data_IF_206120945953
#
_entry.id   IF_206120945953
#
_cell.length_a   1.000
_cell.length_b   1.000
_cell.length_c   1.000
_cell.angle_alpha   90.00
_cell.angle_beta   90.00
_cell.angle_gamma   90.00
#
_symmetry.space_group_name_H-M   'P 1'
#
loop_
_entity.id
_entity.type
_entity.pdbx_description
1 polymer ?
#
# COMPACT_ATOMS: atom_id res chain seq x y z
N UNK A 1 -17.35 72.69 -47.26
CA UNK A 1 -16.64 72.80 -46.25
C UNK A 1 -16.32 71.54 -45.15
N UNK A 2 -15.00 70.99 -45.18
CA UNK A 2 -14.64 69.83 -44.50
C UNK A 2 -15.09 69.86 -42.82
N UNK A 3 -15.80 68.86 -42.28
CA UNK A 3 -15.51 68.87 -41.07
C UNK A 3 -15.09 67.03 -41.25
N UNK A 4 -13.83 66.95 -40.32
CA UNK A 4 -13.17 65.63 -40.20
C UNK A 4 -14.50 64.71 -38.86
N UNK A 5 -14.31 63.71 -39.02
CA UNK A 5 -14.72 62.50 -37.95
C UNK A 5 -12.96 62.05 -37.41
N UNK A 6 -13.20 62.55 -35.83
CA UNK A 6 -12.08 62.31 -35.32
C UNK A 6 -12.77 61.17 -34.64
N UNK A 7 -11.95 59.89 -34.45
CA UNK A 7 -13.13 58.88 -33.58
C UNK A 7 -11.76 59.14 -31.67
N UNK A 8 -12.85 59.20 -30.89
CA UNK A 8 -12.32 59.03 -30.03
C UNK A 8 -11.91 57.67 -29.24
N UNK A 9 -10.32 57.67 -29.28
CA UNK A 9 -9.63 56.75 -28.51
C UNK A 9 -10.35 56.99 -26.74
N UNK A 10 -11.16 55.83 -26.60
CA UNK A 10 -11.35 55.76 -24.98
C UNK A 10 -10.04 55.12 -24.55
N UNK A 11 -9.03 55.59 -23.83
CA UNK A 11 -8.57 55.11 -22.94
C UNK A 11 -8.71 54.10 -21.90
N UNK A 12 -8.58 52.63 -20.95
CA UNK A 12 -9.45 52.68 -19.76
C UNK A 12 -8.42 53.72 -18.59
N UNK A 13 -9.39 54.04 -18.08
CA UNK A 13 -8.87 55.05 -16.94
C UNK A 13 -7.81 54.29 -15.97
N UNK A 14 -6.93 54.60 -15.34
CA UNK A 14 -5.85 53.67 -14.83
C UNK A 14 -6.41 52.99 -13.91
N UNK A 15 -8.01 53.32 -12.55
CA UNK A 15 -8.66 52.43 -12.40
C UNK A 15 -8.75 51.18 -12.88
N UNK A 16 -9.51 51.10 -13.79
CA UNK A 16 -9.90 50.30 -14.68
C UNK A 16 -8.78 49.22 -15.11
N UNK A 17 -7.24 49.55 -15.33
CA UNK A 17 -6.52 48.55 -15.47
C UNK A 17 -5.64 48.42 -14.31
N UNK A 18 -5.71 49.38 -13.42
CA UNK A 18 -5.32 48.36 -11.75
C UNK A 18 -6.35 47.44 -11.22
N UNK A 19 -7.72 47.46 -11.53
CA UNK A 19 -8.79 46.25 -11.19
C UNK A 19 -8.40 45.70 -12.01
N UNK A 20 -8.15 45.58 -13.46
CA UNK A 20 -8.12 44.33 -14.37
C UNK A 20 -7.02 43.86 -13.68
N UNK A 21 -5.63 44.13 -13.35
CA UNK A 21 -4.64 43.10 -13.17
C UNK A 21 -4.92 42.48 -11.84
N UNK A 22 -5.47 43.26 -10.57
CA UNK A 22 -5.78 42.86 -9.80
C UNK A 22 -6.56 41.55 -9.36
N UNK A 23 -7.22 41.68 -10.81
CA UNK A 23 -8.62 40.27 -10.81
C UNK A 23 -8.02 39.23 -11.62
N UNK A 24 -7.06 39.65 -12.25
CA UNK A 24 -5.99 38.55 -13.30
C UNK A 24 -5.17 37.97 -12.17
N UNK A 25 -4.34 38.77 -11.30
CA UNK A 25 -3.78 38.34 -10.49
C UNK A 25 -4.32 37.13 -9.58
N UNK A 26 -5.58 37.84 -9.08
CA UNK A 26 -6.29 37.17 -7.89
C UNK A 26 -6.81 35.64 -8.92
N UNK A 27 -6.93 35.86 -9.96
CA UNK A 27 -7.46 34.16 -11.09
C UNK A 27 -6.33 33.37 -11.41
N UNK A 28 -5.31 33.85 -11.36
CA UNK A 28 -3.89 33.22 -11.45
C UNK A 28 -3.31 32.33 -10.16
N UNK A 29 -3.62 33.13 -8.67
CA UNK A 29 -3.52 32.51 -7.56
C UNK A 29 -4.63 31.63 -7.43
N UNK A 30 -5.67 31.74 -7.76
CA UNK A 30 -6.91 31.35 -7.14
C UNK A 30 -6.71 29.64 -8.41
N UNK A 31 -6.26 29.77 -9.55
CA UNK A 31 -6.12 28.69 -10.46
C UNK A 31 -4.78 28.03 -9.98
N UNK A 32 -3.58 28.58 -9.54
CA UNK A 32 -2.67 28.05 -8.92
C UNK A 32 -3.25 27.14 -7.34
N UNK A 33 -3.47 27.68 -6.37
CA UNK A 33 -4.49 26.88 -5.40
C UNK A 33 -5.30 25.67 -6.00
N UNK A 34 -6.20 25.77 -6.84
CA UNK A 34 -6.76 24.92 -7.79
C UNK A 34 -5.99 24.05 -8.11
N UNK A 35 -5.00 24.64 -8.70
CA UNK A 35 -3.92 22.86 -9.45
C UNK A 35 -3.39 22.31 -8.26
N UNK A 36 -2.53 23.35 -6.95
CA UNK A 36 -1.90 22.43 -6.05
C UNK A 36 -3.21 21.47 -5.02
N UNK A 37 -4.68 21.62 -5.14
CA UNK A 37 -5.74 20.97 -5.16
C UNK A 37 -6.23 19.91 -5.34
N UNK A 38 -5.92 20.04 -7.11
CA UNK A 38 -6.14 19.47 -7.74
C UNK A 38 -5.50 18.06 -7.71
N UNK A 39 -3.86 18.78 -7.41
CA UNK A 39 -2.65 17.72 -7.38
C UNK A 39 -2.94 16.75 -6.03
N UNK A 40 -3.29 17.30 -5.12
CA UNK A 40 -3.32 16.73 -3.77
C UNK A 40 -4.49 15.98 -3.77
N UNK A 41 -5.39 15.94 -4.77
CA UNK A 41 -6.71 15.09 -4.96
C UNK A 41 -6.61 13.96 -6.05
N UNK A 42 -5.21 13.73 -6.46
CA UNK A 42 -4.96 12.26 -7.81
C UNK A 42 -5.32 11.22 -6.27
N UNK A 43 -6.91 10.81 -6.22
CA UNK A 43 -6.35 9.91 -6.70
C UNK A 43 -6.28 9.14 -7.81
N UNK A 44 -5.59 8.65 -7.77
CA UNK A 44 -5.04 8.33 -9.67
C UNK A 44 -6.17 7.06 -10.35
N UNK A 45 -6.84 7.77 -11.46
CA UNK A 45 -7.89 7.40 -11.98
C UNK A 45 -7.36 5.61 -11.98
N UNK A 46 -8.37 4.83 -12.03
CA UNK A 46 -7.97 3.40 -11.72
C UNK A 46 -8.01 2.82 -12.82
N UNK A 47 -6.69 3.64 -13.92
CA UNK A 47 -6.35 2.89 -14.59
C UNK A 47 -5.10 2.24 -14.45
N UNK A 48 -6.01 0.57 -15.04
CA UNK A 48 -5.36 -0.78 -14.75
C UNK A 48 -4.03 -0.67 -14.99
N UNK A 49 -3.50 -1.67 -13.88
CA UNK A 49 -1.72 -1.76 -13.72
C UNK A 49 -0.99 -1.71 -15.27
N UNK A 50 -1.86 -1.75 -16.63
CA UNK A 50 -1.68 -2.08 -17.58
C UNK A 50 -1.17 -0.85 -18.53
N UNK A 51 -0.13 0.00 -17.66
CA UNK A 51 1.02 1.22 -18.17
C UNK A 51 2.18 0.48 -18.08
N UNK A 52 2.66 -0.47 -17.96
CA UNK A 52 3.72 -1.19 -17.47
C UNK A 52 4.92 -1.31 -18.12
N UNK A 53 5.73 -0.43 -18.35
CA UNK A 53 7.10 -0.82 -19.28
C UNK A 53 7.75 -2.33 -19.38
N UNK A 54 7.45 -2.88 -18.19
CA UNK A 54 8.19 -4.15 -17.88
C UNK A 54 7.54 -5.35 -17.56
N UNK A 55 6.77 -5.67 -18.55
CA UNK A 55 5.89 -7.06 -18.21
C UNK A 55 6.60 -7.94 -17.67
N UNK A 56 6.05 -8.93 -16.71
CA UNK A 56 6.58 -10.28 -16.29
C UNK A 56 7.08 -11.07 -17.47
N UNK A 57 7.69 -12.00 -17.52
CA UNK A 57 8.11 -13.15 -18.60
C UNK A 57 7.32 -14.53 -17.82
N UNK A 58 5.97 -14.56 -17.94
CA UNK A 58 5.13 -15.89 -17.69
C UNK A 58 5.09 -17.42 -18.49
N UNK A 59 5.77 -17.86 -18.36
CA UNK A 59 5.54 -19.39 -19.05
C UNK A 59 3.87 -19.86 -18.95
N UNK A 60 4.03 -20.79 -19.72
CA UNK A 60 2.75 -21.51 -19.94
C UNK A 60 2.32 -22.21 -18.20
N UNK A 61 3.16 -22.44 -18.30
CA UNK A 61 3.36 -23.58 -16.75
C UNK A 61 2.63 -22.77 -16.06
N UNK A 62 3.60 -21.40 -15.64
CA UNK A 62 3.23 -20.90 -14.14
C UNK A 62 1.80 -20.21 -14.66
N UNK A 63 1.11 -20.28 -15.83
CA UNK A 63 -0.39 -19.80 -15.83
C UNK A 63 -1.12 -20.69 -15.46
N UNK A 64 -0.96 -21.97 -15.89
CA UNK A 64 -1.46 -23.07 -15.44
C UNK A 64 -1.61 -23.01 -14.43
N UNK A 65 -0.52 -22.59 -13.42
CA UNK A 65 -0.54 -23.05 -12.03
C UNK A 65 -1.42 -21.94 -11.39
N UNK A 66 -1.51 -20.64 -11.69
CA UNK A 66 -2.49 -19.57 -11.69
C UNK A 66 -3.56 -20.21 -11.67
N UNK A 67 -3.81 -20.53 -12.52
CA UNK A 67 -5.46 -21.03 -13.27
C UNK A 67 -5.84 -21.78 -11.69
N UNK A 68 -4.79 -22.72 -11.29
CA UNK A 68 -5.48 -23.57 -10.49
C UNK A 68 -5.34 -23.53 -9.07
N UNK A 69 -4.77 -22.31 -8.40
CA UNK A 69 -5.42 -21.48 -7.46
C UNK A 69 -6.87 -21.46 -6.59
N UNK A 70 -6.58 -21.20 -5.38
CA UNK A 70 -8.10 -20.76 -5.21
C UNK A 70 -8.32 -19.90 -5.30
N UNK A 71 -10.70 -19.68 -5.23
CA UNK A 71 -10.60 -18.88 -6.30
C UNK A 71 -10.55 -17.21 -5.39
N UNK A 72 -10.48 -16.18 -6.21
CA UNK A 72 -10.47 -14.95 -5.44
C UNK A 72 -12.31 -14.70 -4.76
N UNK A 73 -12.27 -13.91 -3.60
CA UNK A 73 -13.10 -13.92 -2.56
C UNK A 73 -13.95 -12.83 -3.01
N UNK A 74 -14.61 -12.65 -3.90
CA UNK A 74 -15.35 -11.79 -4.84
C UNK A 74 -16.49 -10.68 -3.91
N UNK A 75 -16.84 -11.46 -3.02
CA UNK A 75 -17.91 -11.01 -1.57
C UNK A 75 -17.16 -10.55 -0.31
N UNK A 76 -17.13 -9.31 0.15
CA UNK A 76 -16.74 -8.65 1.45
C UNK A 76 -17.20 -9.55 2.20
N UNK A 77 -16.20 -9.78 3.41
CA UNK A 77 -16.78 -10.96 4.41
C UNK A 77 -16.88 -10.38 5.73
N UNK A 78 -18.55 -10.60 5.73
CA UNK A 78 -19.27 -9.74 7.01
C UNK A 78 -18.69 -9.71 8.82
N UNK A 79 -18.09 -11.11 8.90
CA UNK A 79 -17.81 -11.18 10.06
C UNK A 79 -16.02 -10.61 10.13
N UNK A 80 -15.54 -10.61 10.57
CA UNK A 80 -14.00 -10.13 10.32
C UNK A 80 -13.47 -12.07 11.00
N UNK A 81 -14.06 -12.74 12.01
CA UNK A 81 -13.34 -14.09 12.14
C UNK A 81 -13.62 -15.02 11.25
N UNK A 82 -14.75 -14.96 10.61
CA UNK A 82 -15.47 -16.10 9.68
C UNK A 82 -14.18 -16.04 8.30
N UNK A 83 -13.92 -14.69 8.05
CA UNK A 83 -12.99 -15.07 6.60
C UNK A 83 -11.82 -15.48 7.63
N UNK A 84 -11.29 -14.96 8.42
CA UNK A 84 -9.39 -15.21 8.85
C UNK A 84 -9.33 -16.94 8.98
N UNK A 85 -9.96 -17.55 9.35
CA UNK A 85 -9.52 -19.03 9.62
C UNK A 85 -10.48 -20.03 8.36
N UNK A 86 -10.76 -19.91 7.71
CA UNK A 86 -11.54 -20.69 6.69
C UNK A 86 -10.64 -20.85 5.88
N UNK A 87 -10.85 -19.66 5.10
CA UNK A 87 -10.08 -19.64 3.67
C UNK A 87 -8.31 -20.10 3.54
N UNK A 88 -7.35 -20.20 4.57
CA UNK A 88 -6.12 -20.04 4.82
C UNK A 88 -5.84 -22.22 4.75
N UNK A 89 -7.07 -22.68 5.03
CA UNK A 89 -6.93 -23.87 4.70
C UNK A 89 -7.25 -24.38 3.31
N UNK A 90 -8.15 -23.48 2.19
CA UNK A 90 -8.29 -23.78 1.29
C UNK A 90 -7.04 -22.81 0.17
N UNK A 91 -5.88 -22.59 0.88
CA UNK A 91 -4.84 -21.73 0.06
C UNK A 91 -4.08 -22.69 -0.38
N UNK A 92 -3.31 -22.66 -1.89
CA UNK A 92 -2.77 -23.90 -2.76
C UNK A 92 -1.54 -23.13 -2.86
N UNK A 93 -0.13 -23.26 -1.97
CA UNK A 93 0.55 -22.95 -1.64
C UNK A 93 1.70 -22.75 -3.32
N UNK A 94 2.32 -22.26 -4.00
CA UNK A 94 3.79 -21.84 -4.93
C UNK A 94 4.47 -23.62 -4.69
N UNK A 95 4.90 -23.43 -3.60
CA UNK A 95 5.82 -24.17 -3.12
C UNK A 95 5.35 -25.65 -2.82
N UNK A 96 3.79 -25.75 -2.55
CA UNK A 96 3.74 -27.45 -2.63
C UNK A 96 2.99 -27.82 -4.30
N UNK A 97 3.21 -26.62 -5.10
CA UNK A 97 2.28 -27.51 -6.62
C UNK A 97 4.05 -26.72 -7.55
N UNK A 98 5.05 -26.43 -6.75
CA UNK A 98 6.16 -26.91 -7.42
C UNK A 98 7.64 -26.78 -6.48
N UNK A 99 8.57 -27.12 -7.11
CA UNK A 99 9.94 -27.85 -6.50
C UNK A 99 10.64 -26.76 -6.12
N UNK A 100 11.03 -26.78 -5.26
CA UNK A 100 12.33 -25.64 -4.30
C UNK A 100 13.70 -25.94 -4.63
N UNK A 101 13.93 -27.05 -4.88
CA UNK A 101 14.92 -27.88 -5.44
C UNK A 101 16.26 -27.44 -6.17
N UNK A 102 15.35 -26.28 -7.06
CA UNK A 102 16.47 -25.91 -8.40
C UNK A 102 16.72 -24.32 -8.44
N UNK A 103 16.29 -23.85 -7.24
CA UNK A 103 16.30 -22.65 -6.41
C UNK A 103 17.54 -22.21 -5.37
N UNK A 104 18.31 -21.06 -5.83
CA UNK A 104 19.44 -20.89 -5.45
C UNK A 104 19.77 -20.54 -4.08
N UNK A 105 18.53 -19.18 -3.81
CA UNK A 105 17.83 -18.96 -2.18
C UNK A 105 16.70 -19.31 -2.31
N UNK A 106 16.39 -18.92 -1.06
CA UNK A 106 14.82 -19.21 -0.68
C UNK A 106 14.40 -18.22 0.48
N UNK A 107 13.91 -17.12 0.34
CA UNK A 107 13.82 -16.20 1.01
C UNK A 107 12.43 -15.81 1.70
N UNK A 108 12.04 -15.58 2.94
CA UNK A 108 11.10 -14.69 3.32
C UNK A 108 10.73 -13.66 3.94
N UNK A 109 9.91 -12.62 3.18
CA UNK A 109 9.81 -11.01 3.76
C UNK A 109 8.68 -11.08 4.40
N UNK A 110 8.17 -10.37 5.44
CA UNK A 110 7.46 -10.35 6.42
C UNK A 110 7.13 -8.80 6.61
N UNK A 111 6.24 -7.99 5.56
CA UNK A 111 5.97 -6.77 5.57
C UNK A 111 4.83 -6.43 7.00
N UNK A 112 5.40 -5.90 7.49
CA UNK A 112 4.37 -5.61 8.99
C UNK A 112 4.43 -6.79 9.25
N UNK A 113 5.42 -6.90 10.31
CA UNK A 113 5.62 -8.94 10.80
C UNK A 113 5.14 -8.52 12.37
N UNK A 114 5.06 -7.05 12.70
CA UNK A 114 4.95 -7.33 14.06
C UNK A 114 5.13 -7.74 15.50
N UNK A 115 4.44 -8.68 16.03
CA UNK A 115 5.24 -9.82 16.65
C UNK A 115 5.17 -11.11 16.47
N UNK A 116 6.71 -11.56 16.45
CA UNK A 116 6.64 -12.96 15.97
C UNK A 116 5.89 -14.12 15.91
N UNK A 117 5.23 -14.05 17.44
CA UNK A 117 4.44 -15.41 17.09
C UNK A 117 2.86 -15.01 16.60
N UNK A 118 2.79 -14.06 16.44
CA UNK A 118 1.84 -13.51 15.23
C UNK A 118 1.40 -13.86 13.84
N UNK A 119 2.86 -13.95 13.30
CA UNK A 119 2.87 -13.78 12.21
C UNK A 119 4.19 -14.85 11.49
N UNK A 120 5.27 -14.80 11.70
CA UNK A 120 6.78 -15.37 11.22
C UNK A 120 6.30 -17.06 12.11
N UNK A 121 6.33 -16.76 13.61
CA UNK A 121 6.37 -17.92 14.09
C UNK A 121 4.92 -18.78 14.66
N UNK A 122 4.32 -17.84 13.80
CA UNK A 122 2.70 -18.91 13.33
C UNK A 122 2.81 -19.21 12.19
N UNK A 123 1.67 -18.86 11.43
CA UNK A 123 1.41 -19.26 9.78
C UNK A 123 2.64 -19.56 9.52
N UNK A 124 4.02 -19.30 9.26
CA UNK A 124 4.77 -18.83 8.38
C UNK A 124 5.83 -20.25 9.06
N UNK A 125 5.93 -20.25 10.20
CA UNK A 125 6.83 -21.47 10.82
C UNK A 125 5.79 -22.67 10.88
N UNK A 126 5.27 -22.44 11.37
CA UNK A 126 4.37 -23.91 11.44
C UNK A 126 3.45 -24.58 10.29
N UNK A 127 3.02 -23.60 9.05
CA UNK A 127 1.93 -23.89 8.34
C UNK A 127 2.31 -23.81 6.64
N UNK A 128 3.60 -23.21 6.56
CA UNK A 128 3.71 -22.70 5.22
C UNK A 128 4.90 -23.70 4.77
N UNK A 129 4.28 -24.80 2.98
CA UNK A 129 5.32 -25.54 2.83
C UNK A 129 6.69 -25.29 2.25
N UNK A 130 7.77 -25.84 3.61
CA UNK A 130 9.21 -25.71 2.90
C UNK A 130 10.06 -26.44 2.46
N UNK A 131 9.13 -27.82 2.19
CA UNK A 131 10.02 -28.64 1.54
C UNK A 131 11.12 -29.03 2.27
N UNK A 132 11.53 -28.97 3.86
CA UNK A 132 12.72 -29.43 4.21
C UNK A 132 13.76 -28.31 3.89
N UNK A 133 13.02 -27.16 2.85
CA UNK A 133 15.00 -26.23 3.20
C UNK A 133 14.51 -25.00 3.98
N UNK A 134 15.56 -24.45 3.75
CA UNK A 134 16.15 -23.15 5.02
C UNK A 134 15.27 -21.96 4.31
N UNK A 135 15.22 -21.27 4.55
CA UNK A 135 14.37 -19.26 4.30
C UNK A 135 15.81 -18.85 5.07
N UNK A 136 16.17 -17.94 4.10
CA UNK A 136 16.28 -16.33 4.91
C UNK A 136 15.18 -15.65 5.23
N UNK A 137 14.54 -15.37 6.73
CA UNK A 137 13.58 -14.64 6.94
C UNK A 137 14.05 -13.25 6.91
N UNK A 138 13.68 -12.34 6.43
CA UNK A 138 13.82 -10.56 7.00
C UNK A 138 11.82 -10.63 7.80
N UNK A 139 12.34 -9.52 8.53
CA UNK A 139 10.93 -9.31 9.49
C UNK A 139 11.33 -7.69 9.26
N UNK A 140 10.06 -7.58 8.37
CA UNK A 140 10.23 -5.36 8.34
C UNK A 140 8.84 -4.98 9.66
N UNK A 141 9.95 -4.43 10.07
CA UNK A 141 8.56 -3.69 11.41
C UNK A 141 9.04 -2.74 11.91
N UNK A 142 8.45 -1.18 11.79
CA UNK A 142 8.70 0.21 12.08
C UNK A 142 8.86 -0.06 13.96
N UNK A 143 7.35 -0.24 14.30
CA UNK A 143 7.14 -0.13 15.66
C UNK A 143 8.30 -0.70 16.55
N UNK A 144 9.25 0.08 17.56
CA UNK A 144 9.98 -0.27 18.08
C UNK A 144 9.46 -0.97 19.72
N UNK A 145 8.25 -1.28 19.74
CA UNK A 145 8.06 -2.22 20.39
C UNK A 145 8.39 -3.56 20.54
N UNK A 146 8.36 -3.78 19.17
CA UNK A 146 8.38 -4.96 18.34
C UNK A 146 9.90 -5.53 18.42
N UNK A 147 10.62 -4.77 18.38
CA UNK A 147 11.68 -4.87 17.87
C UNK A 147 12.77 -5.91 19.13
N UNK A 148 12.79 -6.00 20.22
CA UNK A 148 13.25 -6.44 21.36
C UNK A 148 13.09 -8.12 21.21
N UNK A 149 12.18 -8.53 20.55
CA UNK A 149 11.53 -9.89 20.57
C UNK A 149 12.34 -10.68 19.39
N UNK A 150 12.67 -9.98 18.20
CA UNK A 150 13.53 -10.66 17.13
C UNK A 150 15.55 -10.98 17.49
N UNK A 151 15.88 -9.35 18.18
CA UNK A 151 17.01 -9.92 19.07
C UNK A 151 17.22 -11.24 19.40
N UNK A 152 16.40 -12.09 20.13
CA UNK A 152 16.05 -13.63 20.73
C UNK A 152 15.85 -14.73 19.70
N UNK A 153 16.01 -14.63 18.46
CA UNK A 153 15.41 -14.98 16.59
C UNK A 153 16.61 -15.26 16.31
N UNK A 154 17.57 -16.44 16.52
CA UNK A 154 18.14 -16.61 15.51
C UNK A 154 17.71 -16.99 14.52
N UNK A 155 18.14 -16.91 12.96
CA UNK A 155 17.68 -17.23 11.66
C UNK A 155 16.75 -16.09 11.36
N UNK A 156 16.26 -14.97 11.60
CA UNK A 156 15.53 -13.69 11.28
C UNK A 156 16.22 -12.52 11.40
N UNK A 157 16.16 -11.86 9.99
CA UNK A 157 16.76 -10.64 9.89
C UNK A 157 16.29 -9.43 10.32
N UNK A 158 15.92 -8.60 11.19
CA UNK A 158 15.01 -7.38 11.96
C UNK A 158 15.14 -6.43 10.67
N UNK A 159 14.67 -5.78 9.65
CA UNK A 159 14.63 -4.54 9.43
C UNK A 159 13.75 -3.36 9.79
N UNK A 160 14.34 -2.73 10.76
CA UNK A 160 13.41 -1.85 11.65
C UNK A 160 13.04 -0.53 11.12
N UNK A 161 12.44 -0.47 9.49
CA UNK A 161 12.06 0.50 9.35
C UNK A 161 10.14 0.09 8.49
N UNK A 162 9.63 0.98 8.41
CA UNK A 162 8.42 1.34 7.76
C UNK A 162 8.72 0.49 6.05
N UNK A 163 8.44 -0.23 6.30
CA UNK A 163 7.92 -0.56 3.92
C UNK A 163 7.31 0.62 3.26
N UNK A 164 8.34 1.35 2.18
CA UNK A 164 7.56 2.04 1.70
C UNK A 164 8.12 2.40 0.37
N UNK A 165 7.83 3.54 -0.31
CA UNK A 165 7.99 3.43 -1.45
C UNK A 165 9.45 4.32 -1.92
N UNK A 166 10.13 5.08 -1.01
CA UNK A 166 11.13 5.62 -0.81
C UNK A 166 11.83 5.99 0.61
N UNK A 167 13.21 6.13 0.62
CA UNK A 167 14.12 5.94 1.78
C UNK A 167 13.64 7.70 2.44
N UNK A 168 12.89 7.59 3.38
CA UNK A 168 12.24 9.13 4.13
C UNK A 168 12.13 8.69 5.23
N UNK A 169 11.70 9.91 6.48
CA UNK A 169 11.18 9.61 7.55
C UNK A 169 9.54 9.63 7.56
N UNK A 170 9.03 9.10 7.86
CA UNK A 170 7.42 9.06 7.69
C UNK A 170 6.81 9.00 9.07
N UNK A 171 5.64 9.42 9.12
CA UNK A 171 4.55 10.10 10.84
C UNK A 171 3.48 9.03 10.60
N UNK A 172 4.09 7.94 11.41
CA UNK A 172 2.57 7.42 11.77
C UNK A 172 1.50 7.91 12.55
N UNK A 173 0.65 7.80 12.16
CA UNK A 173 -0.70 8.78 12.78
C UNK A 173 -2.12 7.41 13.19
N UNK A 174 -3.21 8.01 13.69
CA UNK A 174 -4.17 7.68 14.30
C UNK A 174 -5.30 8.85 14.30
N UNK A 175 -6.39 9.09 13.32
CA UNK A 175 -7.03 9.66 13.75
C UNK A 175 -7.77 9.39 15.15
N UNK A 176 -8.02 10.25 16.17
CA UNK A 176 -8.77 9.78 17.52
C UNK A 176 -10.10 9.79 17.19
N UNK A 177 -10.55 8.42 18.00
CA UNK A 177 -12.03 8.36 18.15
C UNK A 177 -12.53 9.47 18.86
N UNK A 178 -13.66 10.29 18.69
CA UNK A 178 -14.09 11.54 19.11
C UNK A 178 -16.08 10.96 19.14
N UNK A 179 -16.24 10.77 20.52
CA UNK A 179 -17.56 10.26 20.91
C UNK A 179 -17.98 11.49 21.75
N UNK A 180 -19.45 12.05 21.36
CA UNK A 180 -19.97 13.40 21.76
C UNK A 180 -18.65 13.92 22.49
N UNK A 181 -18.48 14.03 23.63
CA UNK A 181 -17.40 14.58 24.53
C UNK A 181 -16.00 14.38 24.45
N UNK A 182 -16.13 12.71 24.30
CA UNK A 182 -14.73 11.90 24.52
C UNK A 182 -13.79 11.66 23.53
N UNK A 183 -12.61 11.85 23.63
CA UNK A 183 -11.76 11.90 22.87
C UNK A 183 -10.85 11.08 23.37
N UNK A 184 -10.81 9.26 22.33
CA UNK A 184 -10.12 8.51 22.50
C UNK A 184 -8.63 8.26 21.44
N UNK A 185 -7.46 8.86 21.58
CA UNK A 185 -6.73 8.43 21.46
C UNK A 185 -6.12 6.93 21.35
N UNK A 186 -5.86 6.59 20.15
CA UNK A 186 -5.29 4.70 20.24
C UNK A 186 -4.13 5.21 19.72
N UNK A 187 -2.83 4.10 20.12
CA UNK A 187 -1.57 3.99 19.50
C UNK A 187 -1.71 4.01 17.71
N UNK A 188 -1.12 5.17 17.48
CA UNK A 188 -1.11 4.82 15.96
C UNK A 188 -0.30 3.41 15.71
N UNK A 189 -1.63 2.49 14.87
CA UNK A 189 -1.66 1.43 14.25
C UNK A 189 -0.16 1.07 12.99
N UNK A 190 0.47 1.83 12.89
CA UNK A 190 1.97 1.73 11.67
C UNK A 190 1.33 2.46 10.61
N UNK A 191 0.47 3.17 10.70
CA UNK A 191 -0.49 3.69 9.74
C UNK A 191 0.45 5.12 8.99
N UNK A 192 0.53 5.17 7.85
CA UNK A 192 1.72 6.43 7.40
C UNK A 192 0.31 7.37 6.48
N UNK A 193 -0.29 7.88 7.52
CA UNK A 193 -1.62 9.65 7.40
C UNK A 193 -0.76 10.74 8.69
N UNK A 194 0.48 10.05 9.11
CA UNK A 194 0.52 11.26 10.36
C UNK A 194 0.92 12.36 9.97
N UNK A 195 0.76 13.04 9.29
CA UNK A 195 1.41 14.22 8.54
C UNK A 195 0.14 15.23 8.93
N UNK A 196 -1.16 14.48 8.29
CA UNK A 196 -2.57 15.64 8.40
C UNK A 196 -2.61 15.40 10.36
N UNK A 197 -2.28 14.03 10.73
CA UNK A 197 -2.34 14.30 12.26
C UNK A 197 -1.61 14.73 13.19
N UNK A 198 -0.27 15.03 12.55
CA UNK A 198 0.45 15.87 13.26
C UNK A 198 -0.14 17.49 13.44
N UNK A 199 -0.11 18.12 12.27
CA UNK A 199 -1.31 19.38 12.07
C UNK A 199 -2.48 19.28 13.23
N UNK A 200 -3.31 18.52 12.89
CA UNK A 200 -4.63 18.37 14.47
C UNK A 200 -4.07 18.47 15.92
N UNK A 201 -3.02 18.42 15.95
CA UNK A 201 -2.48 17.96 17.81
C UNK A 201 -3.32 17.38 18.58
N UNK A 202 -4.12 16.31 18.47
CA UNK A 202 -5.12 16.14 19.14
C UNK A 202 -5.10 14.33 18.56
N UNK A 203 -4.31 14.35 17.88
CA UNK A 203 -4.00 12.50 17.19
C UNK A 203 -2.44 12.28 18.10
N UNK A 204 -2.49 10.90 18.19
CA UNK A 204 -1.30 10.32 18.59
C UNK A 204 -0.02 9.88 17.28
N UNK A 205 1.03 10.56 17.37
CA UNK A 205 1.76 10.51 15.71
C UNK A 205 3.14 9.93 16.54
N UNK A 206 4.41 9.56 15.55
CA UNK A 206 4.96 8.49 16.18
C UNK A 206 6.06 8.77 14.51
N UNK A 207 7.08 9.58 14.60
CA UNK A 207 8.35 9.34 13.59
C UNK A 207 9.27 8.10 13.37
N UNK A 208 8.72 7.65 12.30
CA UNK A 208 9.95 6.51 11.86
C UNK A 208 10.73 6.44 10.82
N UNK A 209 11.48 5.76 10.84
CA UNK A 209 11.96 5.60 9.58
C UNK A 209 11.30 5.01 8.21
N UNK A 210 11.83 4.80 7.63
CA UNK A 210 10.85 4.36 5.96
C UNK A 210 11.67 3.89 4.87
N UNK A 211 11.82 2.72 4.16
CA UNK A 211 13.17 2.63 3.72
C UNK A 211 12.05 1.94 2.08
N UNK A 212 12.93 2.08 0.99
CA UNK A 212 12.42 1.72 -0.31
C UNK A 212 12.37 0.24 -0.59
N UNK A 213 11.48 -0.14 0.15
CA UNK A 213 11.33 -1.60 -0.30
C UNK A 213 11.26 -2.17 -1.84
N UNK A 214 10.95 -1.48 -2.68
CA UNK A 214 11.05 -2.00 -4.02
C UNK A 214 12.84 -1.76 -4.24
N UNK A 215 13.26 -0.83 -3.92
CA UNK A 215 14.59 -0.58 -4.15
C UNK A 215 15.32 -1.76 -3.08
N UNK A 216 14.85 -2.49 -2.00
CA UNK A 216 15.83 -3.21 -1.37
C UNK A 216 15.83 -4.52 -2.06
N UNK A 217 14.35 -4.84 -2.82
CA UNK A 217 14.46 -6.19 -3.45
C UNK A 217 15.06 -6.35 -4.87
N UNK A 218 15.47 -5.30 -5.51
CA UNK A 218 16.00 -5.21 -6.81
C UNK A 218 17.66 -5.27 -6.24
N UNK A 219 18.47 -5.10 -4.88
CA UNK A 219 19.45 -5.25 -4.75
C UNK A 219 19.90 -6.33 -4.15
N UNK A 220 18.55 -7.34 -2.81
CA UNK A 220 19.40 -8.43 -2.41
C UNK A 220 18.77 -9.63 -3.60
N UNK A 221 17.67 -9.41 -4.27
CA UNK A 221 17.19 -10.82 -4.69
C UNK A 221 17.34 -10.60 -6.01
N UNK A 222 17.83 -11.73 -6.70
CA UNK A 222 17.63 -12.41 -8.04
C UNK A 222 16.74 -13.46 -8.70
N UNK A 223 16.38 -13.33 -10.09
CA UNK A 223 15.50 -13.94 -10.84
C UNK A 223 15.99 -15.68 -10.35
N UNK A 224 17.12 -15.80 -10.36
CA UNK A 224 17.06 -17.56 -9.52
C UNK A 224 16.65 -17.84 -7.84
N UNK A 225 16.36 -16.85 -7.21
CA UNK A 225 15.89 -17.41 -5.47
C UNK A 225 14.13 -17.37 -5.66
N UNK A 226 13.89 -18.01 -4.52
CA UNK A 226 12.74 -18.04 -4.79
C UNK A 226 12.34 -16.86 -3.36
N UNK A 227 10.89 -16.02 -3.88
CA UNK A 227 10.53 -15.50 -2.83
C UNK A 227 9.02 -15.49 -2.77
N UNK A 228 8.77 -15.34 -1.39
CA UNK A 228 8.06 -15.37 -0.39
C UNK A 228 7.73 -13.86 -0.05
N UNK A 229 6.84 -12.87 -0.09
CA UNK A 229 6.30 -11.96 0.29
C UNK A 229 4.72 -11.97 1.19
N UNK A 230 4.73 -12.15 2.32
CA UNK A 230 3.74 -11.44 3.56
C UNK A 230 3.51 -9.87 3.62
N UNK A 231 2.75 -9.27 3.07
CA UNK A 231 2.67 -8.05 3.12
C UNK A 231 1.05 -7.63 4.06
N UNK A 232 1.32 -7.04 5.17
CA UNK A 232 0.01 -6.60 5.85
C UNK A 232 0.48 -4.83 6.59
N UNK A 233 0.57 -3.82 6.13
CA UNK A 233 1.23 -2.60 6.42
C UNK A 233 0.17 -1.80 6.89
N UNK A 234 -1.03 -1.80 7.05
CA UNK A 234 -1.94 -1.22 7.98
C UNK A 234 -2.38 0.33 6.94
N UNK A 235 -2.71 0.00 5.35
CA UNK A 235 -3.21 0.61 4.26
C UNK A 235 -2.34 1.41 3.38
N UNK A 236 -0.92 0.82 3.39
CA UNK A 236 -0.41 1.16 2.44
C UNK A 236 0.53 0.18 1.20
N UNK A 237 -0.45 -0.69 1.29
CA UNK A 237 -0.47 -2.31 0.32
C UNK A 237 -0.71 -1.67 -1.21
N UNK A 238 -1.56 -1.27 -1.75
CA UNK A 238 -1.98 -0.70 -3.06
C UNK A 238 -0.97 -0.01 -3.40
N UNK A 239 -0.30 1.12 -2.55
CA UNK A 239 0.44 1.91 -3.31
C UNK A 239 1.67 0.67 -3.36
N UNK A 240 2.22 0.14 -2.89
CA UNK A 240 3.53 -0.54 -2.77
C UNK A 240 3.82 -1.74 -3.64
N UNK A 241 2.45 -2.24 -3.65
CA UNK A 241 2.26 -3.28 -4.96
C UNK A 241 2.24 -2.15 -6.29
N UNK A 242 1.43 -1.00 -6.43
CA UNK A 242 1.72 -0.26 -7.63
C UNK A 242 3.26 -0.14 -7.78
N UNK A 243 3.97 0.27 -7.22
CA UNK A 243 5.15 0.85 -7.15
C UNK A 243 5.92 -0.58 -7.68
N UNK A 244 5.80 -2.01 -7.20
CA UNK A 244 6.27 -3.13 -7.12
C UNK A 244 5.93 -3.29 -8.65
N UNK A 245 4.74 -3.16 -9.16
CA UNK A 245 4.48 -3.46 -10.78
C UNK A 245 5.17 -2.13 -11.50
N UNK A 246 5.20 -0.69 -11.17
CA UNK A 246 5.73 0.00 -12.01
C UNK A 246 7.35 -0.10 -12.23
N UNK A 247 7.63 -0.48 -11.36
CA UNK A 247 9.47 -0.66 -11.54
C UNK A 247 9.54 -1.97 -11.57
N UNK A 248 8.85 -2.94 -11.87
CA UNK A 248 8.87 -4.18 -12.35
C UNK A 248 9.83 -5.68 -11.43
N UNK A 249 10.09 -4.97 -10.13
CA UNK A 249 10.26 -5.92 -9.14
C UNK A 249 8.94 -6.54 -8.78
N UNK A 250 8.06 -6.43 -8.88
CA UNK A 250 6.94 -7.55 -8.73
C UNK A 250 7.36 -8.90 -9.30
N UNK A 251 8.11 -9.23 -10.26
CA UNK A 251 8.47 -9.99 -10.86
C UNK A 251 9.69 -11.03 -10.55
N UNK A 252 10.21 -9.91 -9.53
CA UNK A 252 11.40 -11.32 -8.49
C UNK A 252 10.25 -11.91 -6.94
N UNK A 253 9.09 -11.80 -7.06
CA UNK A 253 8.02 -12.14 -5.80
C UNK A 253 7.71 -13.30 -6.58
N UNK A 254 7.94 -14.57 -6.26
CA UNK A 254 7.54 -16.00 -6.87
C UNK A 254 5.99 -15.94 -6.04
N UNK A 255 5.61 -15.61 -4.62
CA UNK A 255 4.27 -15.91 -4.31
C UNK A 255 4.11 -14.41 -3.07
N UNK A 256 3.14 -14.15 -3.25
CA UNK A 256 2.56 -12.99 -2.22
C UNK A 256 1.10 -13.06 -1.43
N UNK A 257 1.20 -12.98 -0.57
CA UNK A 257 0.46 -13.13 0.31
C UNK A 257 -0.08 -11.13 0.72
N UNK A 258 -0.96 -10.89 0.80
CA UNK A 258 -1.15 -9.67 1.00
C UNK A 258 -2.63 -9.55 2.10
N UNK A 259 -2.58 -8.92 3.14
CA UNK A 259 -4.23 -8.17 3.51
C UNK A 259 -4.39 -6.79 2.55
N UNK A 260 -5.52 -6.99 2.22
CA UNK A 260 -5.69 -5.99 1.53
C UNK A 260 -6.50 -4.73 2.46
N UNK A 261 -5.97 -3.81 2.99
CA UNK A 261 -6.87 -2.86 4.26
C UNK A 261 -7.62 -2.08 2.93
N UNK A 262 -8.96 -2.15 2.92
CA UNK A 262 -10.20 -1.62 2.68
C UNK A 262 -11.11 -0.84 3.63
N UNK A 263 -11.96 -0.16 3.24
CA UNK A 263 -13.36 1.08 4.11
C UNK A 263 -14.35 -0.51 4.47
N UNK A 264 -14.53 -0.53 5.55
CA UNK A 264 -15.09 -2.01 6.07
C UNK A 264 -15.86 -1.47 6.64
N UNK A 265 -17.39 -1.97 7.10
CA UNK A 265 -18.16 -1.89 8.12
C UNK A 265 -17.73 -2.49 9.14
N UNK A 266 -17.13 -1.90 10.22
CA UNK A 266 -16.37 -2.07 11.65
C UNK A 266 -17.89 -1.58 12.23
N UNK A 267 -18.70 -2.89 13.31
CA UNK A 267 -19.40 -2.87 14.00
C UNK A 267 -18.64 -2.07 15.54
N UNK A 268 -18.35 -1.55 15.44
CA UNK A 268 -18.19 -0.97 17.05
C UNK A 268 -18.80 0.57 17.37
N UNK A 269 -18.65 0.37 18.33
CA UNK A 269 -19.30 1.04 19.65
C UNK A 269 -20.04 2.45 19.23
N UNK A 270 -20.68 2.83 17.83
CA UNK A 270 -21.72 3.53 17.64
C UNK A 270 -22.48 3.11 17.11
N UNK A 271 -22.69 2.25 15.86
CA UNK A 271 -23.81 1.84 14.95
C UNK A 271 -23.17 2.73 13.65
N UNK A 272 -22.25 3.74 13.86
CA UNK A 272 -21.90 4.60 12.42
C UNK A 272 -21.14 4.14 11.44
N UNK A 273 -20.60 4.44 10.36
CA UNK A 273 -19.87 4.35 9.33
C UNK A 273 -18.69 5.03 9.59
N UNK A 274 -17.87 4.80 9.54
CA UNK A 274 -16.55 5.47 9.63
C UNK A 274 -15.58 5.19 8.92
N UNK A 275 -14.84 5.64 7.72
CA UNK A 275 -14.73 5.57 6.32
C UNK A 275 -12.85 5.68 7.33
N UNK A 276 -12.85 4.42 7.37
CA UNK A 276 -11.11 4.12 7.91
C UNK A 276 -9.91 4.23 6.55
N UNK A 277 -10.08 3.55 5.45
CA UNK A 277 -9.22 3.47 4.61
C UNK A 277 -10.23 4.16 2.58
N UNK A 278 -8.72 4.41 1.86
CA UNK A 278 -9.31 5.10 0.64
C UNK A 278 -9.70 4.18 -0.53
N UNK A 279 -10.17 3.21 0.21
CA UNK A 279 -10.25 1.90 -1.04
C UNK A 279 -11.55 0.87 -0.72
N UNK A 280 -12.02 0.86 -1.54
CA UNK A 280 -13.16 -0.10 -1.48
C UNK A 280 -12.87 -1.84 -1.63
N UNK A 281 -13.83 -2.43 -1.22
CA UNK A 281 -13.04 -3.93 -1.15
C UNK A 281 -13.35 -4.49 -2.94
N UNK A 282 -13.89 -4.31 -2.98
CA UNK A 282 -13.90 -4.59 -5.14
C UNK A 282 -12.77 -3.73 -5.99
N UNK A 283 -12.45 -2.64 -5.60
CA UNK A 283 -10.92 -2.36 -5.63
C UNK A 283 -9.73 -3.50 -5.27
N UNK A 284 -9.95 -3.92 -4.01
CA UNK A 284 -8.89 -5.18 -3.74
C UNK A 284 -8.67 -6.04 -4.61
N UNK A 285 -10.26 -6.78 -4.87
CA UNK A 285 -10.79 -8.19 -5.82
C UNK A 285 -9.88 -7.75 -7.33
N UNK A 286 -10.37 -6.44 -7.36
CA UNK A 286 -9.89 -6.10 -8.80
C UNK A 286 -7.94 -6.31 -8.79
N UNK A 287 -7.89 -5.76 -7.68
CA UNK A 287 -6.00 -5.89 -7.66
C UNK A 287 -5.40 -7.37 -8.13
N UNK A 288 -5.98 -8.27 -7.21
CA UNK A 288 -5.62 -9.07 -7.10
C UNK A 288 -5.74 -10.37 -8.53
N UNK A 289 -7.29 -9.88 -8.94
CA UNK A 289 -7.26 -9.84 -10.33
C UNK A 289 -6.08 -9.73 -11.52
N UNK A 290 -5.61 -8.44 -11.28
CA UNK A 290 -4.80 -8.28 -12.35
C UNK A 290 -3.41 -8.75 -11.96
N UNK A 291 -2.95 -8.80 -10.66
CA UNK A 291 -1.95 -9.42 -10.31
C UNK A 291 -2.07 -10.77 -10.62
N UNK A 292 -3.02 -11.44 -10.63
CA UNK A 292 -3.14 -13.03 -11.23
C UNK A 292 -2.91 -12.77 -12.90
N UNK A 293 -3.29 -11.85 -13.40
CA UNK A 293 -3.74 -12.17 -14.98
C UNK A 293 -2.12 -11.67 -15.36
N UNK A 294 -1.39 -10.60 -14.63
CA UNK A 294 -0.14 -10.34 -15.18
C UNK A 294 1.29 -11.87 -14.50
N UNK A 295 0.15 -12.78 -13.97
CA UNK A 295 1.17 -13.92 -13.64
C UNK A 295 2.12 -13.94 -12.19
N UNK A 296 1.09 -13.40 -11.57
CA UNK A 296 1.77 -12.86 -9.92
C UNK A 296 1.04 -14.40 -9.40
N UNK A 297 1.58 -15.15 -8.47
CA UNK A 297 0.83 -15.64 -7.75
C UNK A 297 0.50 -15.43 -6.51
N UNK A 298 -0.40 -14.63 -6.21
CA UNK A 298 -1.20 -13.28 -5.83
C UNK A 298 -2.46 -14.69 -4.68
N UNK A 299 -2.22 -14.22 -3.28
CA UNK A 299 -2.97 -14.69 -2.24
C UNK A 299 -3.60 -13.36 -1.44
N UNK A 300 -4.93 -13.35 -1.46
CA UNK A 300 -5.89 -12.59 -0.42
C UNK A 300 -5.61 -13.13 0.76
N UNK A 301 -4.97 -12.26 2.10
CA UNK A 301 -4.37 -12.59 3.13
C UNK A 301 -5.36 -11.97 4.35
N UNK A 302 -6.11 -11.82 5.16
CA UNK A 302 -6.43 -11.76 6.60
C UNK A 302 -5.67 -11.50 8.00
#
# INVERSE_FOLDING_TARGET
MRRSANPSSTSPTLKLIIYGVMLVLLSLTFLSLLKDKLSDNIIPNLNRLNRIDKKCNVSDHKRHLINDLEPLITVEPLDIWEGLGKEEKNIKYLSSMTGLAQKDRIIYVDLGARDYESSIGSWFVKQYPKQGKRFDIYAVEADKAFHEQYKSRPGVTLLPYAAWVRNETVVFGSKPIVVKDKVWRMRPFGRIEGQKAEEDKMSAVVRVEAFDFVEWLERNVKESDFVVVKMDVEGTEIMLVRELVRRGAICLIDELFMECHFDRFVKCCSGERINRFNYTYGQCVDLFSELREMGVVAHQWW
#
